data_IF_468924328160
#
_entry.id   IF_468924328160
#
_cell.length_a   1.000
_cell.length_b   1.000
_cell.length_c   1.000
_cell.angle_alpha   90.00
_cell.angle_beta   90.00
_cell.angle_gamma   90.00
#
_symmetry.space_group_name_H-M   'P 1'
#
loop_
_entity.id
_entity.type
_entity.pdbx_description
1 polymer ?
#
# COMPACT_ATOMS: atom_id res chain seq x y z
N UNK A 1 -9.72 -13.70 -8.08
CA UNK A 1 -10.25 -14.26 -6.52
C UNK A 1 -9.95 -12.69 -5.62
N UNK A 2 -10.78 -12.14 -4.64
CA UNK A 2 -10.81 -10.80 -4.13
C UNK A 2 -10.04 -11.26 -2.64
N UNK A 3 -9.17 -10.11 -2.64
CA UNK A 3 -8.40 -11.21 -1.18
C UNK A 3 -7.95 -9.41 -0.25
N UNK A 4 -8.63 -9.45 0.43
CA UNK A 4 -7.79 -8.29 1.55
C UNK A 4 -6.45 -8.12 2.44
N UNK A 5 -5.58 -7.12 2.19
CA UNK A 5 -3.92 -7.04 1.98
C UNK A 5 -3.79 -5.70 3.18
N UNK A 6 -2.86 -5.91 3.64
CA UNK A 6 -2.17 -4.79 3.92
C UNK A 6 -1.94 -3.87 3.48
N UNK A 7 -1.97 -2.67 3.05
CA UNK A 7 -1.83 -1.77 2.07
C UNK A 7 -0.60 -0.52 2.93
N UNK A 8 0.58 -0.63 2.46
CA UNK A 8 1.87 0.34 3.59
C UNK A 8 2.19 1.19 2.83
N UNK A 9 2.08 2.50 3.14
CA UNK A 9 2.38 3.97 2.83
C UNK A 9 3.65 4.02 3.43
N UNK A 10 4.90 4.32 2.39
CA UNK A 10 6.30 4.61 2.97
C UNK A 10 6.51 6.36 3.28
N UNK A 11 6.83 7.23 4.41
CA UNK A 11 6.98 8.57 4.19
C UNK A 11 8.23 9.23 4.89
N UNK A 12 9.02 10.07 4.73
CA UNK A 12 10.24 10.67 5.43
C UNK A 12 10.97 9.71 5.85
N UNK A 13 11.40 9.28 5.00
CA UNK A 13 12.82 8.15 4.88
C UNK A 13 12.64 6.85 6.09
N UNK A 14 11.21 6.06 5.85
CA UNK A 14 10.86 5.11 6.33
C UNK A 14 9.55 4.83 7.14
N UNK A 15 9.28 5.78 7.68
CA UNK A 15 7.92 5.97 8.48
C UNK A 15 6.79 5.04 7.77
N UNK A 16 6.43 3.86 8.07
CA UNK A 16 5.40 3.21 7.40
C UNK A 16 4.00 3.41 8.26
N UNK A 17 2.79 3.74 7.20
CA UNK A 17 1.80 3.83 7.76
C UNK A 17 0.82 2.61 7.27
N UNK A 18 0.45 1.71 7.86
CA UNK A 18 -0.21 0.49 7.62
C UNK A 18 -1.72 0.54 7.41
N UNK A 19 -2.74 0.31 6.43
CA UNK A 19 -4.19 0.56 6.48
C UNK A 19 -4.15 -1.01 5.71
N UNK A 20 -5.05 -1.18 4.82
CA UNK A 20 -5.86 -2.15 4.63
C UNK A 20 -6.46 -2.04 2.62
N UNK A 21 -6.59 -2.96 1.94
CA UNK A 21 -7.17 -2.79 0.41
C UNK A 21 -7.79 -4.12 0.35
N UNK A 22 -8.08 -4.01 -0.91
CA UNK A 22 -8.63 -5.42 -1.51
C UNK A 22 -7.80 -5.49 -3.11
N UNK A 23 -6.90 -6.62 -3.04
CA UNK A 23 -6.08 -6.77 -4.14
C UNK A 23 -7.15 -7.95 -4.94
N UNK A 24 -7.48 -8.32 -5.92
CA UNK A 24 -7.75 -8.46 -7.28
C UNK A 24 -6.80 -9.56 -7.49
N UNK A 25 -6.44 -10.65 -7.31
CA UNK A 25 -5.52 -11.25 -7.43
C UNK A 25 -5.53 -11.98 -9.56
N UNK A 26 -6.48 -11.42 -10.26
CA UNK A 26 -6.54 -11.79 -11.54
C UNK A 26 -5.72 -10.62 -12.23
N UNK A 27 -6.11 -9.32 -12.06
CA UNK A 27 -5.49 -7.96 -12.52
C UNK A 27 -4.71 -7.47 -11.70
N UNK A 28 -4.23 -7.72 -10.60
CA UNK A 28 -3.35 -6.86 -9.53
C UNK A 28 -4.06 -5.50 -9.36
N UNK A 29 -4.90 -5.57 -9.22
CA UNK A 29 -5.48 -3.94 -9.35
C UNK A 29 -6.73 -4.19 -7.33
N UNK A 30 -5.91 -3.17 -6.78
CA UNK A 30 -5.93 -2.96 -5.57
C UNK A 30 -7.66 -1.92 -5.53
N UNK A 31 -8.49 -2.16 -4.80
CA UNK A 31 -9.52 -1.21 -4.45
C UNK A 31 -9.78 -1.16 -3.15
N UNK A 32 -10.81 -0.31 -2.64
CA UNK A 32 -11.07 -0.37 -1.39
C UNK A 32 -9.93 0.21 -0.27
N UNK A 33 -9.24 0.99 -1.08
CA UNK A 33 -7.87 1.55 -0.39
C UNK A 33 -8.27 2.62 0.72
N UNK A 34 -8.03 1.98 2.42
CA UNK A 34 -8.68 2.81 3.24
C UNK A 34 -7.68 3.99 3.64
N UNK A 35 -7.46 4.72 3.28
CA UNK A 35 -6.69 6.15 4.19
C UNK A 35 -6.46 5.96 5.73
N UNK A 36 -5.71 6.76 6.19
CA UNK A 36 -5.34 6.46 7.34
C UNK A 36 -6.10 7.74 8.12
N UNK A 37 -7.34 7.49 8.59
CA UNK A 37 -8.05 9.03 9.02
C UNK A 37 -6.99 9.55 10.54
N UNK A 38 -6.21 9.89 10.13
CA UNK A 38 -5.32 11.09 11.18
C UNK A 38 -4.76 11.68 10.25
N UNK A 39 -3.83 12.62 11.62
CA UNK A 39 -2.82 13.90 10.67
C UNK A 39 -1.31 12.19 10.63
N UNK A 40 -0.65 12.60 9.56
CA UNK A 40 0.53 11.82 9.06
C UNK A 40 1.92 12.71 10.50
N UNK A 41 1.65 12.18 11.84
CA UNK A 41 3.11 12.71 12.32
C UNK A 41 3.66 11.52 12.35
N UNK A 42 5.33 11.98 12.60
CA UNK A 42 6.21 10.69 12.90
C UNK A 42 6.49 11.01 14.55
N UNK A 43 7.19 10.32 15.36
CA UNK A 43 7.53 9.88 16.87
C UNK A 43 7.61 10.87 17.57
N UNK A 44 8.19 12.14 16.65
CA UNK A 44 8.82 13.46 17.21
C UNK A 44 7.93 14.75 16.97
N UNK A 45 6.71 14.09 16.32
CA UNK A 45 5.73 15.59 16.47
C UNK A 45 5.97 16.35 15.27
N UNK A 46 6.20 16.06 14.25
CA UNK A 46 6.63 16.32 13.26
C UNK A 46 5.57 15.80 11.84
N UNK A 47 5.12 16.60 10.97
CA UNK A 47 4.47 16.49 9.61
C UNK A 47 4.97 15.14 8.54
N UNK A 48 4.28 14.34 8.30
CA UNK A 48 4.77 13.45 6.78
C UNK A 48 4.81 14.64 5.90
N UNK A 49 5.81 14.67 5.20
CA UNK A 49 5.69 15.25 4.33
C UNK A 49 6.21 14.95 3.02
N UNK A 50 7.06 14.17 2.97
CA UNK A 50 7.84 13.23 1.81
C UNK A 50 7.25 11.76 2.02
N UNK A 51 6.36 11.75 0.36
CA UNK A 51 5.84 10.58 0.04
C UNK A 51 7.38 9.72 -0.57
N UNK A 52 7.58 8.34 -0.23
CA UNK A 52 8.41 7.53 -1.13
C UNK A 52 7.70 6.83 -1.66
N UNK A 53 6.87 5.66 -1.11
CA UNK A 53 6.20 4.52 -2.05
C UNK A 53 5.50 3.99 -1.13
N UNK A 54 4.54 2.66 -2.02
CA UNK A 54 3.44 2.33 -1.33
C UNK A 54 4.06 0.82 -2.30
N UNK A 55 3.13 -0.12 -0.95
CA UNK A 55 3.38 -1.40 -0.89
C UNK A 55 2.00 -2.20 -0.54
N UNK A 56 2.33 -3.45 -1.09
CA UNK A 56 0.93 -4.65 -0.37
C UNK A 56 1.76 -5.64 0.27
N UNK A 57 1.30 -5.88 1.79
CA UNK A 57 1.88 -7.24 1.96
C UNK A 57 0.58 -8.37 1.48
N UNK A 58 1.37 -9.51 1.12
CA UNK A 58 0.49 -10.60 0.44
C UNK A 58 1.36 -11.88 0.87
N UNK A 59 0.76 -13.09 1.69
CA UNK A 59 1.11 -14.32 1.81
C UNK A 59 2.95 -13.99 2.21
N UNK A 60 2.76 -12.92 3.29
CA UNK A 60 4.35 -12.66 3.92
C UNK A 60 5.39 -12.20 2.76
N UNK A 61 4.86 -11.91 1.74
CA UNK A 61 6.11 -10.68 0.97
C UNK A 61 5.73 -9.24 0.53
N UNK A 62 6.71 -8.58 0.34
CA UNK A 62 6.02 -7.34 -0.04
C UNK A 62 6.00 -6.92 -1.24
N UNK A 63 4.89 -6.11 -2.25
CA UNK A 63 5.29 -6.07 -3.47
C UNK A 63 4.98 -4.76 -3.58
N UNK A 64 5.46 -4.02 -4.40
CA UNK A 64 5.46 -2.67 -4.78
C UNK A 64 4.10 -2.25 -5.62
N UNK A 65 3.36 -0.97 -5.33
CA UNK A 65 2.08 -0.69 -6.04
C UNK A 65 2.39 0.62 -6.65
N UNK A 66 1.83 0.36 -8.18
CA UNK A 66 1.88 1.67 -8.57
C UNK A 66 0.55 2.11 -8.96
N UNK A 67 0.80 3.87 -9.26
CA UNK A 67 -0.53 4.17 -9.52
C UNK A 67 -0.65 4.29 -11.38
N UNK A 68 -1.51 3.86 -12.00
CA UNK A 68 -1.35 4.31 -12.74
C UNK A 68 -2.98 4.93 -14.09
N UNK A 69 -3.15 5.88 -14.10
CA UNK A 69 -4.71 6.43 -14.77
C UNK A 69 -5.61 6.27 -13.41
N UNK A 70 -5.13 6.85 -12.30
CA UNK A 70 -6.27 6.33 -11.13
C UNK A 70 -6.41 5.36 -10.56
N UNK A 71 -5.73 3.92 -10.77
CA UNK A 71 -5.93 2.69 -10.81
C UNK A 71 -4.27 2.42 -10.05
N UNK A 72 -4.65 1.73 -8.94
CA UNK A 72 -3.58 0.98 -7.98
C UNK A 72 -3.06 -0.33 -8.95
N UNK A 73 -1.99 -1.00 -8.90
CA UNK A 73 -1.58 -2.01 -9.35
C UNK A 73 -0.47 -2.23 -8.58
N UNK A 74 -0.62 -3.63 -8.02
CA UNK A 74 0.20 -4.55 -7.17
C UNK A 74 1.46 -5.01 -8.35
N UNK A 75 2.23 -5.02 -8.14
CA UNK A 75 3.64 -5.88 -8.47
C UNK A 75 3.56 -7.24 -8.36
N UNK A 76 2.46 -8.12 -8.20
CA UNK A 76 2.81 -9.61 -7.90
C UNK A 76 2.79 -10.50 -8.90
N UNK A 77 4.33 -11.26 -8.80
CA UNK A 77 4.18 -11.88 -9.94
C UNK A 77 3.16 -12.81 -9.26
N UNK A 78 2.92 -13.54 -10.68
CA UNK A 78 1.33 -14.80 -10.94
C UNK A 78 2.17 -16.25 -10.29
N UNK A 79 3.15 -16.45 -10.07
CA UNK A 79 3.44 -17.77 -8.87
C UNK A 79 3.67 -17.54 -7.53
N UNK A 80 3.10 -16.25 -7.21
CA UNK A 80 3.29 -15.72 -5.61
C UNK A 80 1.13 -15.77 -5.45
N UNK A 81 0.59 -16.08 -6.47
CA UNK A 81 -0.96 -15.83 -6.45
C UNK A 81 -2.16 -17.47 -6.01
#
# INVERSE_FOLDING_TARGET
>A
MLVEVDFISVWNSGFEVETKATLNTQTNELTEIHSYEGELIDAEGDELEHFEGQYIEFAGKRFSVEETNGKYIANVPKNDI
#
